data_IF_566234729205
#
_entry.id   IF_566234729205
#
_cell.length_a   1.000
_cell.length_b   1.000
_cell.length_c   1.000
_cell.angle_alpha   90.00
_cell.angle_beta   90.00
_cell.angle_gamma   90.00
#
_symmetry.space_group_name_H-M   'P 1'
#
loop_
_entity.id
_entity.type
_entity.pdbx_description
1 polymer ?
#
# COMPACT_ATOMS: atom_id res chain seq x y z
N UNK A 1 -27.58 -26.59 -13.64
CA UNK A 1 -28.01 -25.27 -13.38
C UNK A 1 -26.50 -24.31 -13.11
N UNK A 2 -26.08 -23.45 -13.35
CA UNK A 2 -24.41 -23.03 -13.14
C UNK A 2 -24.44 -22.51 -12.54
N UNK A 3 -23.57 -23.15 -10.96
CA UNK A 3 -22.98 -22.09 -10.02
C UNK A 3 -23.11 -20.59 -9.86
N UNK A 4 -24.04 -19.70 -9.78
CA UNK A 4 -23.72 -18.00 -9.54
C UNK A 4 -22.57 -17.95 -8.87
N UNK A 5 -21.90 -18.03 -8.30
CA UNK A 5 -20.12 -17.99 -7.91
C UNK A 5 -19.69 -17.93 -8.97
N UNK A 6 -19.53 -19.05 -9.97
CA UNK A 6 -18.73 -19.08 -10.98
C UNK A 6 -19.01 -18.07 -11.98
N UNK A 7 -19.93 -17.03 -12.55
CA UNK A 7 -20.83 -15.89 -12.82
C UNK A 7 -19.66 -14.61 -12.47
N UNK A 8 -20.11 -14.50 -11.00
CA UNK A 8 -19.34 -13.56 -10.52
C UNK A 8 -17.92 -13.52 -10.56
N UNK A 9 -17.13 -14.28 -10.88
CA UNK A 9 -15.51 -15.18 -10.16
C UNK A 9 -15.71 -14.27 -11.84
N UNK A 10 -16.30 -15.03 -12.91
CA UNK A 10 -15.51 -14.34 -13.92
C UNK A 10 -15.93 -13.13 -14.51
N UNK A 11 -17.04 -12.31 -13.83
CA UNK A 11 -17.25 -10.83 -14.27
C UNK A 11 -15.85 -10.41 -13.49
N UNK A 12 -15.93 -10.62 -12.16
CA UNK A 12 -14.97 -9.85 -11.19
C UNK A 12 -13.25 -9.86 -12.19
N UNK A 13 -13.12 -11.08 -12.25
CA UNK A 13 -11.60 -11.41 -13.27
C UNK A 13 -11.43 -10.82 -14.50
N UNK A 14 -12.99 -10.34 -15.22
CA UNK A 14 -12.69 -9.73 -16.56
C UNK A 14 -12.78 -8.04 -15.88
N UNK A 15 -13.42 -7.75 -15.39
CA UNK A 15 -13.62 -6.00 -14.93
C UNK A 15 -12.21 -6.01 -13.99
N UNK A 16 -11.33 -6.32 -13.13
CA UNK A 16 -10.70 -6.36 -11.98
C UNK A 16 -9.05 -5.55 -13.37
N UNK A 17 -8.70 -6.16 -14.26
CA UNK A 17 -7.34 -5.63 -14.99
C UNK A 17 -7.67 -4.06 -15.60
N UNK A 18 -9.05 -3.97 -16.17
CA UNK A 18 -9.17 -2.93 -16.88
C UNK A 18 -9.41 -1.46 -15.95
N UNK A 19 -9.85 -1.90 -14.74
CA UNK A 19 -10.12 -0.95 -13.32
C UNK A 19 -8.40 -0.49 -13.02
N UNK A 20 -7.88 -1.55 -12.79
CA UNK A 20 -6.70 -1.58 -12.56
C UNK A 20 -5.78 -0.53 -13.57
N UNK A 21 -5.87 -0.62 -14.70
CA UNK A 21 -4.52 -0.24 -15.63
C UNK A 21 -5.75 1.32 -15.70
N UNK A 22 -6.96 1.34 -15.29
CA UNK A 22 -7.25 3.14 -15.58
C UNK A 22 -7.08 3.74 -14.43
N UNK A 23 -7.15 3.22 -13.29
CA UNK A 23 -7.01 4.03 -11.62
C UNK A 23 -5.91 4.70 -11.71
N UNK A 24 -4.75 4.63 -12.05
CA UNK A 24 -3.34 5.89 -12.24
C UNK A 24 -3.78 6.85 -12.78
N UNK A 25 -4.21 6.67 -14.12
CA UNK A 25 -5.00 8.10 -14.67
C UNK A 25 -6.27 8.40 -14.12
N UNK A 26 -7.22 8.05 -13.30
CA UNK A 26 -8.15 8.63 -12.64
C UNK A 26 -7.41 9.49 -11.63
N UNK A 27 -6.48 8.50 -10.49
CA UNK A 27 -5.99 9.27 -9.91
C UNK A 27 -5.23 10.55 -10.14
N UNK A 28 -4.26 10.82 -11.28
CA UNK A 28 -3.74 11.86 -12.21
C UNK A 28 -5.07 12.84 -12.32
N UNK A 29 -5.69 12.59 -12.42
CA UNK A 29 -7.29 13.46 -12.79
C UNK A 29 -8.06 14.10 -11.74
N UNK A 30 -7.98 13.43 -10.99
CA UNK A 30 -8.39 13.61 -9.31
C UNK A 30 -8.09 14.78 -8.48
N UNK A 31 -6.40 14.38 -8.77
CA UNK A 31 -5.41 15.30 -7.97
C UNK A 31 -5.61 16.95 -8.41
N UNK A 32 -5.98 17.74 -7.51
CA UNK A 32 -5.95 19.01 -7.87
C UNK A 32 -4.75 19.89 -8.66
N UNK A 33 -4.50 20.71 -9.92
CA UNK A 33 -3.69 21.22 -10.05
C UNK A 33 -2.89 22.44 -9.35
N UNK A 34 -2.47 23.20 -9.03
CA UNK A 34 -1.75 24.19 -8.32
C UNK A 34 -1.30 24.67 -9.37
N UNK A 35 -1.37 26.20 -9.49
CA UNK A 35 -1.39 27.14 -10.78
C UNK A 35 0.15 27.09 -11.14
N UNK A 36 0.89 26.11 -12.57
CA UNK A 36 1.81 26.57 -12.59
C UNK A 36 2.40 27.39 -13.29
N UNK A 37 3.57 27.65 -13.75
CA UNK A 37 3.89 28.44 -15.05
C UNK A 37 3.83 27.79 -16.01
N UNK A 38 3.70 28.71 -17.16
CA UNK A 38 3.33 28.31 -18.70
C UNK A 38 4.49 27.09 -19.36
N UNK A 39 5.74 26.73 -19.01
CA UNK A 39 6.60 25.77 -19.43
C UNK A 39 6.26 24.67 -18.25
N UNK A 40 6.23 24.73 -17.02
CA UNK A 40 5.52 23.97 -15.95
C UNK A 40 4.31 22.81 -16.95
N UNK A 41 3.36 23.83 -17.09
CA UNK A 41 2.15 23.35 -17.45
C UNK A 41 2.27 22.65 -19.12
N UNK A 42 2.97 23.32 -20.07
CA UNK A 42 3.36 22.39 -20.71
C UNK A 42 4.00 20.62 -20.49
N UNK A 43 5.33 21.05 -19.83
CA UNK A 43 5.41 20.00 -19.54
C UNK A 43 4.79 18.63 -18.49
N UNK A 44 3.35 19.61 -17.44
CA UNK A 44 2.79 18.50 -17.35
C UNK A 44 1.71 18.05 -18.22
N UNK A 45 1.40 18.65 -19.37
CA UNK A 45 0.58 17.98 -20.48
C UNK A 45 1.41 17.28 -21.36
N UNK A 46 2.64 17.11 -21.35
CA UNK A 46 3.30 15.64 -22.18
C UNK A 46 3.26 14.70 -21.53
N UNK A 47 3.38 14.93 -20.15
CA UNK A 47 3.32 13.70 -19.32
C UNK A 47 2.06 12.82 -18.71
N UNK A 48 1.11 14.20 -18.90
CA UNK A 48 -0.45 13.45 -18.48
C UNK A 48 -0.90 12.60 -20.26
N UNK A 49 -0.01 13.35 -21.26
CA UNK A 49 -0.55 12.74 -22.89
C UNK A 49 0.41 11.42 -22.70
N UNK A 50 1.63 10.90 -22.26
CA UNK A 50 2.45 9.96 -22.26
C UNK A 50 1.48 8.65 -21.27
N UNK A 51 1.18 9.40 -20.13
CA UNK A 51 0.38 8.42 -19.28
C UNK A 51 -1.04 7.65 -20.18
N UNK A 52 -2.07 8.84 -20.79
CA UNK A 52 -3.04 8.30 -21.38
C UNK A 52 -2.27 7.25 -22.47
N UNK A 53 -1.63 8.24 -23.20
CA UNK A 53 -1.64 7.10 -24.40
C UNK A 53 -0.82 5.52 -23.82
N UNK A 54 0.18 5.37 -22.77
CA UNK A 54 0.68 4.25 -22.27
C UNK A 54 -0.98 3.74 -21.54
N UNK A 55 -1.61 3.84 -21.35
CA UNK A 55 -3.00 3.68 -20.53
C UNK A 55 -4.37 2.93 -21.37
N UNK A 56 -4.18 3.72 -22.66
CA UNK A 56 -4.72 3.44 -23.90
C UNK A 56 -4.13 2.02 -24.48
N UNK A 57 -2.93 2.05 -24.56
CA UNK A 57 -1.80 0.63 -25.24
C UNK A 57 -2.20 -0.35 -24.22
N UNK A 58 -1.76 -0.25 -22.98
CA UNK A 58 -2.29 -1.48 -21.93
C UNK A 58 -3.76 -2.11 -21.82
N UNK A 59 -4.96 -0.57 -21.96
CA UNK A 59 -5.92 -1.38 -22.32
C UNK A 59 -6.33 -2.08 -23.61
N UNK A 60 -6.00 -1.33 -24.93
CA UNK A 60 -5.94 -2.21 -26.21
C UNK A 60 -5.23 -3.57 -25.82
N UNK A 61 -4.34 -3.54 -25.51
CA UNK A 61 -3.27 -4.80 -25.34
C UNK A 61 -4.00 -5.81 -24.63
N UNK A 62 -4.52 -5.71 -23.36
CA UNK A 62 -5.38 -6.36 -22.39
C UNK A 62 -6.56 -6.92 -23.37
N UNK A 63 -6.93 -6.05 -24.01
CA UNK A 63 -8.28 -6.60 -24.57
C UNK A 63 -7.80 -7.32 -26.13
N UNK A 64 -7.22 -6.46 -26.61
CA UNK A 64 -6.56 -8.06 -27.69
C UNK A 64 -6.57 -9.71 -26.60
N UNK A 65 -5.65 -9.46 -25.65
CA UNK A 65 -6.31 -11.02 -25.19
C UNK A 65 -6.98 -10.99 -25.11
N UNK A 66 -7.75 -10.69 -24.57
CA UNK A 66 -9.30 -11.48 -23.72
C UNK A 66 -9.98 -11.73 -24.65
N UNK A 67 -10.25 -11.35 -26.42
CA UNK A 67 -10.20 -11.81 -27.65
C UNK A 67 -10.19 -13.11 -27.91
N UNK A 68 -8.46 -13.03 -27.75
CA UNK A 68 -8.03 -14.26 -28.36
C UNK A 68 -7.72 -14.83 -27.46
N UNK A 69 -8.10 -15.06 -25.95
CA UNK A 69 -8.40 -15.76 -24.88
C UNK A 69 -9.58 -16.80 -25.12
N UNK A 70 -10.48 -16.53 -26.49
CA UNK A 70 -11.33 -17.25 -26.75
C UNK A 70 -10.99 -18.24 -27.71
N UNK A 71 -10.31 -18.50 -28.26
CA UNK A 71 -9.54 -19.34 -29.31
C UNK A 71 -8.12 -20.11 -28.31
N UNK A 72 -7.96 -19.10 -28.10
CA UNK A 72 -6.33 -20.01 -27.21
C UNK A 72 -6.60 -19.40 -26.08
N UNK A 73 -5.94 -20.49 -24.79
CA UNK A 73 -5.82 -20.74 -23.42
C UNK A 73 -4.69 -19.73 -22.47
N UNK A 74 -3.83 -20.00 -23.52
CA UNK A 74 -2.62 -19.07 -23.12
C UNK A 74 -3.10 -17.65 -22.74
N UNK A 75 -3.48 -17.17 -24.18
CA UNK A 75 -3.81 -15.87 -23.82
C UNK A 75 -4.94 -15.25 -22.94
N UNK A 76 -5.76 -15.60 -22.39
CA UNK A 76 -6.86 -15.64 -21.34
C UNK A 76 -6.03 -15.11 -20.20
N UNK A 77 -4.62 -16.09 -19.89
CA UNK A 77 -3.90 -16.75 -18.71
C UNK A 77 -3.33 -15.13 -18.53
N UNK A 78 -2.35 -14.54 -19.86
CA UNK A 78 -1.61 -13.15 -19.60
C UNK A 78 -2.87 -12.04 -19.67
N UNK A 79 -3.91 -12.16 -20.34
CA UNK A 79 -5.30 -11.14 -19.92
C UNK A 79 -5.16 -11.02 -18.41
N UNK A 80 -5.29 -11.93 -17.70
CA UNK A 80 -5.66 -11.94 -16.65
C UNK A 80 -4.49 -11.82 -15.26
N UNK A 81 -3.65 -11.93 -16.08
CA UNK A 81 -1.89 -11.03 -15.75
C UNK A 81 -1.87 -9.84 -15.73
N UNK A 82 -2.54 -8.92 -16.57
CA UNK A 82 -2.28 -7.59 -17.38
C UNK A 82 -2.54 -6.32 -16.05
N UNK A 83 -3.11 -6.70 -14.86
CA UNK A 83 -3.51 -6.13 -13.74
C UNK A 83 -1.53 -5.12 -13.75
N UNK A 84 -0.82 -6.41 -14.12
CA UNK A 84 0.67 -5.77 -13.37
C UNK A 84 1.38 -4.63 -14.14
N UNK A 85 0.76 -4.31 -15.18
CA UNK A 85 1.07 -3.02 -15.73
C UNK A 85 0.71 -1.77 -15.16
N UNK A 86 0.08 -2.08 -14.37
CA UNK A 86 -0.51 -0.99 -12.90
C UNK A 86 0.68 -0.80 -12.52
N UNK A 87 1.59 -1.72 -12.24
CA UNK A 87 3.08 -0.90 -11.67
C UNK A 87 3.85 0.39 -12.10
N UNK A 88 4.27 -0.60 -13.66
CA UNK A 88 4.66 0.93 -14.76
C UNK A 88 3.93 2.20 -14.52
N UNK A 89 2.81 1.72 -15.11
CA UNK A 89 1.95 3.01 -14.89
C UNK A 89 1.72 3.86 -14.18
N UNK A 90 1.69 3.11 -12.92
CA UNK A 90 1.60 4.13 -11.84
C UNK A 90 3.31 4.71 -11.29
N UNK A 91 4.18 3.75 -11.02
CA UNK A 91 5.25 4.36 -10.57
C UNK A 91 6.52 5.30 -11.57
N UNK A 92 6.16 4.48 -13.14
CA UNK A 92 6.85 5.40 -13.62
C UNK A 92 6.18 6.32 -14.70
N UNK A 93 4.96 6.58 -14.85
CA UNK A 93 4.21 7.63 -15.33
C UNK A 93 3.32 8.81 -14.54
N UNK A 94 2.32 8.12 -13.75
CA UNK A 94 1.07 8.32 -12.85
C UNK A 94 2.02 9.10 -11.61
N UNK A 95 2.63 8.60 -10.62
CA UNK A 95 3.39 8.99 -9.83
C UNK A 95 4.41 10.20 -9.78
N UNK A 96 5.12 10.50 -10.97
CA UNK A 96 6.23 11.86 -11.57
C UNK A 96 5.36 12.70 -11.42
N UNK A 97 3.97 12.35 -12.73
CA UNK A 97 2.93 13.38 -12.69
C UNK A 97 2.49 13.94 -11.34
N UNK A 98 1.96 13.44 -10.20
CA UNK A 98 1.63 13.70 -9.47
C UNK A 98 2.34 14.23 -8.72
N UNK A 99 3.32 14.12 -8.28
CA UNK A 99 4.77 14.99 -8.52
C UNK A 99 5.03 16.71 -8.85
N UNK A 100 4.53 16.25 -9.81
CA UNK A 100 5.24 17.31 -10.53
C UNK A 100 3.61 19.10 -10.62
N UNK A 101 2.62 18.32 -10.06
CA UNK A 101 1.64 19.05 -10.11
C UNK A 101 1.39 19.57 -8.52
N UNK A 102 2.62 18.95 -7.51
CA UNK A 102 2.59 19.13 -6.10
C UNK A 102 4.23 19.47 -5.70
N UNK A 103 4.59 20.28 -6.03
CA UNK A 103 6.00 20.29 -5.77
C UNK A 103 6.43 19.99 -4.95
N UNK A 104 5.39 20.80 -3.82
CA UNK A 104 5.57 21.16 -2.25
C UNK A 104 5.56 19.47 -1.70
N UNK A 105 5.08 18.29 -2.55
CA UNK A 105 5.63 17.35 -1.83
C UNK A 105 6.92 16.66 -1.97
N UNK A 106 7.44 17.19 -3.10
CA UNK A 106 9.09 16.65 -2.93
C UNK A 106 9.75 17.21 -1.60
N UNK A 107 9.59 18.22 -1.33
CA UNK A 107 10.62 18.48 -0.32
C UNK A 107 9.70 17.64 1.11
N UNK A 108 8.75 17.41 1.11
CA UNK A 108 8.05 16.46 1.90
C UNK A 108 8.46 14.89 2.31
N UNK A 109 8.27 14.40 1.12
CA UNK A 109 9.29 13.29 0.62
C UNK A 109 10.39 12.53 0.80
N UNK A 110 11.56 13.36 0.51
CA UNK A 110 12.81 13.20 0.91
C UNK A 110 13.01 13.51 2.14
N UNK A 111 12.79 13.83 3.28
CA UNK A 111 13.30 14.64 4.65
C UNK A 111 14.47 15.13 4.80
N UNK A 112 15.18 15.31 3.03
CA UNK A 112 16.69 16.62 3.29
C UNK A 112 15.57 17.84 2.34
N UNK A 113 15.07 18.11 3.39
CA UNK A 113 15.02 19.63 2.60
C UNK A 113 16.23 20.15 3.07
N UNK A 114 16.72 20.51 2.25
CA UNK A 114 18.32 20.83 1.87
C UNK A 114 18.06 22.65 2.65
N UNK A 115 18.09 22.05 4.23
CA UNK A 115 18.32 23.36 4.47
C UNK A 115 19.92 24.05 4.78
N UNK A 116 20.11 24.56 4.02
CA UNK A 116 21.70 25.14 3.85
C UNK A 116 22.09 26.13 5.08
N UNK A 117 20.82 26.05 6.27
CA UNK A 117 21.37 27.14 7.45
C UNK A 117 21.57 25.83 8.11
N UNK A 118 22.53 25.75 8.99
CA UNK A 118 22.59 24.84 10.21
C UNK A 118 21.52 24.87 11.30
N UNK A 119 20.44 23.71 11.00
CA UNK A 119 19.48 23.40 11.39
C UNK A 119 20.00 22.79 12.84
N UNK A 120 20.13 23.19 13.93
CA UNK A 120 20.40 22.14 15.27
C UNK A 120 19.23 21.51 15.37
N UNK A 121 19.19 20.45 15.24
CA UNK A 121 18.11 19.39 15.34
C UNK A 121 18.71 18.57 16.67
N UNK A 122 18.09 19.27 17.92
CA UNK A 122 18.41 18.81 18.95
C UNK A 122 16.51 18.10 19.68
N UNK A 123 16.15 17.17 19.60
CA UNK A 123 15.57 17.04 20.11
C UNK A 123 15.48 16.58 21.93
N UNK A 124 15.28 17.32 22.52
CA UNK A 124 15.62 17.89 24.18
C UNK A 124 14.19 17.00 24.64
N UNK A 125 13.58 16.53 24.00
CA UNK A 125 12.00 15.69 24.77
C UNK A 125 12.49 13.98 24.26
N UNK A 126 12.27 13.74 25.56
CA UNK A 126 12.06 12.24 25.53
C UNK A 126 10.91 11.27 24.91
N UNK A 127 10.77 11.10 23.68
CA UNK A 127 9.71 10.89 23.05
C UNK A 127 9.33 9.31 23.04
N UNK A 128 10.34 8.59 23.19
CA UNK A 128 9.98 7.09 23.62
C UNK A 128 9.07 7.23 24.07
N UNK A 129 8.75 7.67 25.55
CA UNK A 129 7.69 7.48 26.70
C UNK A 129 6.03 7.91 26.04
N UNK A 130 6.28 8.05 24.76
CA UNK A 130 5.05 8.94 24.34
C UNK A 130 4.48 7.99 23.39
N UNK A 131 4.70 6.78 23.11
CA UNK A 131 4.12 5.81 22.15
C UNK A 131 2.83 5.53 21.79
N UNK A 132 1.96 5.95 21.06
CA UNK A 132 0.78 5.60 20.91
C UNK A 132 0.15 4.29 20.36
N UNK A 133 0.91 3.20 20.81
CA UNK A 133 0.54 2.23 20.67
C UNK A 133 0.81 1.27 22.01
N UNK A 134 -0.96 0.42 22.77
CA UNK A 134 -0.96 0.29 24.00
C UNK A 134 -0.71 -0.99 24.13
N UNK A 135 -0.98 -1.74 25.38
CA UNK A 135 -0.49 -3.43 25.25
C UNK A 135 -1.49 -3.87 24.89
N UNK A 136 -3.05 -3.54 24.89
CA UNK A 136 -3.98 -4.28 24.33
C UNK A 136 -4.02 -4.12 23.16
N UNK A 137 -3.33 -3.24 22.27
CA UNK A 137 -3.69 -3.17 20.81
C UNK A 137 -1.96 -4.30 20.42
N UNK A 138 -1.22 -4.35 20.73
CA UNK A 138 -0.14 -5.56 20.72
C UNK A 138 -0.81 -7.07 20.88
N UNK A 139 -1.72 -7.21 21.90
CA UNK A 139 -2.37 -8.30 22.24
C UNK A 139 -3.45 -8.12 20.63
N UNK A 140 -4.33 -7.32 20.29
CA UNK A 140 -4.90 -7.36 18.97
C UNK A 140 -3.77 -8.02 17.90
N UNK A 141 -3.11 -7.29 18.04
CA UNK A 141 -1.71 -7.27 16.79
C UNK A 141 -1.49 -9.01 16.79
N UNK A 142 -1.22 -9.34 18.05
CA UNK A 142 -0.60 -11.03 18.47
C UNK A 142 -1.46 -11.65 17.65
N UNK A 143 -2.70 -11.50 18.44
CA UNK A 143 -4.01 -12.67 17.89
C UNK A 143 -3.89 -12.86 15.92
N UNK A 144 -4.06 -11.16 15.43
CA UNK A 144 -4.46 -11.38 14.28
C UNK A 144 -2.90 -11.85 13.51
N UNK A 145 -2.07 -11.65 14.01
CA UNK A 145 -0.81 -12.22 13.00
C UNK A 145 -0.89 -14.01 13.36
N UNK A 146 -1.10 -14.67 14.65
CA UNK A 146 -0.78 -15.90 14.83
C UNK A 146 -2.51 -16.72 14.82
N UNK A 147 -3.22 -15.78 14.44
CA UNK A 147 -4.74 -16.47 13.75
C UNK A 147 -4.54 -17.47 12.48
N UNK A 148 -3.91 -17.15 11.17
CA UNK A 148 -3.92 -17.19 10.28
C UNK A 148 -2.91 -18.88 10.03
N UNK A 149 -1.86 -18.69 10.94
CA UNK A 149 -0.61 -19.73 11.22
C UNK A 149 -1.36 -20.40 12.22
N UNK A 150 -2.39 -20.21 12.76
CA UNK A 150 -2.62 -21.34 13.77
C UNK A 150 -4.03 -22.14 13.40
N UNK A 151 -4.72 -21.49 12.31
CA UNK A 151 -5.55 -22.13 11.29
C UNK A 151 -5.15 -22.87 10.39
N UNK A 152 -4.30 -22.43 9.79
CA UNK A 152 -3.33 -23.81 8.54
C UNK A 152 -2.80 -24.66 9.71
N UNK A 153 -2.30 -24.39 10.60
CA UNK A 153 -1.38 -25.58 11.24
C UNK A 153 -2.81 -26.73 12.02
N UNK A 154 -3.58 -26.35 12.53
CA UNK A 154 -5.02 -27.00 13.25
C UNK A 154 -5.57 -27.92 11.50
N UNK A 155 -5.08 -27.23 10.53
CA UNK A 155 -5.78 -28.33 9.48
C UNK A 155 -4.87 -29.43 8.94
N UNK A 156 -3.59 -29.35 9.41
CA UNK A 156 -2.33 -30.50 9.52
C UNK A 156 -2.18 -31.12 10.49
N UNK A 157 -3.97 -31.16 11.63
CA UNK A 157 -3.58 -32.31 12.47
C UNK A 157 -4.68 -33.06 12.16
N UNK A 158 -5.84 -32.96 11.09
CA UNK A 158 -6.52 -33.41 10.18
C UNK A 158 -6.35 -34.19 8.96
N UNK A 159 -6.20 -35.70 8.60
CA UNK A 159 -5.80 -36.51 7.90
C UNK A 159 -6.63 -35.63 6.55
N UNK A 160 -4.92 -35.45 5.69
CA UNK A 160 -5.79 -34.91 3.88
C UNK A 160 -6.20 -35.83 4.02
N UNK A 161 -7.10 -35.49 3.12
CA UNK A 161 -8.29 -36.45 2.31
C UNK A 161 -7.39 -37.67 1.36
N UNK A 162 -7.52 -38.84 2.18
CA UNK A 162 -6.95 -40.05 1.19
C UNK A 162 -7.75 -40.63 0.61
N UNK A 163 -8.91 -40.18 0.49
CA UNK A 163 -10.21 -40.29 -0.46
C UNK A 163 -9.76 -39.91 -1.84
N UNK A 164 -9.32 -40.41 -2.51
CA UNK A 164 -8.96 -41.29 -4.02
C UNK A 164 -8.30 -42.23 -4.24
N UNK A 165 -8.57 -43.33 -4.77
CA UNK A 165 -7.97 -44.81 -4.81
C UNK A 165 -8.05 -45.21 -6.36
N UNK A 166 -7.14 -44.21 -7.00
CA UNK A 166 -6.74 -44.01 -8.39
C UNK A 166 -5.24 -44.14 -8.57
N UNK A 167 -4.55 -44.25 -9.07
CA UNK A 167 -3.01 -44.22 -9.37
C UNK A 167 -2.68 -43.09 -10.00
N UNK A 168 -3.47 -42.07 -10.09
CA UNK A 168 -3.29 -40.99 -10.05
C UNK A 168 -2.87 -39.84 -9.28
N UNK A 169 -3.11 -40.42 -7.58
CA UNK A 169 -3.27 -39.86 -6.28
C UNK A 169 -2.61 -39.30 -5.74
N UNK A 170 -1.28 -40.05 -5.50
CA UNK A 170 0.36 -39.58 -4.89
C UNK A 170 0.34 -38.26 -5.24
N UNK A 171 0.69 -37.44 -6.71
CA UNK A 171 0.81 -36.29 -7.20
C UNK A 171 -0.14 -35.29 -6.13
N UNK A 172 -1.17 -35.54 -6.14
CA UNK A 172 -2.55 -34.67 -5.70
C UNK A 172 -2.03 -34.59 -4.19
N UNK A 173 -1.84 -35.72 -3.05
CA UNK A 173 -2.04 -35.41 -2.63
C UNK A 173 -0.59 -34.63 -1.69
N UNK A 174 0.67 -35.09 -2.62
CA UNK A 174 2.11 -34.48 -2.44
C UNK A 174 1.83 -32.79 -3.26
N UNK A 175 1.07 -32.51 -4.03
CA UNK A 175 0.93 -31.42 -4.55
C UNK A 175 -0.16 -30.37 -3.39
N UNK A 176 -1.17 -30.90 -2.75
CA UNK A 176 -1.86 -30.15 -1.19
C UNK A 176 -0.63 -30.20 -0.18
N UNK A 177 0.18 -31.25 0.02
CA UNK A 177 0.74 -31.01 1.38
C UNK A 177 2.25 -29.88 0.99
N UNK A 178 2.57 -29.45 -0.18
CA UNK A 178 3.62 -29.10 -0.73
C UNK A 178 2.82 -27.29 -0.32
N UNK A 179 1.47 -27.13 -0.95
CA UNK A 179 0.59 -26.22 -1.08
C UNK A 179 0.31 -25.42 0.74
N UNK A 180 0.49 -26.47 1.12
CA UNK A 180 -0.45 -26.33 2.96
C UNK A 180 1.06 -26.14 3.33
N UNK A 181 2.48 -26.40 3.39
CA UNK A 181 3.39 -25.88 3.60
C UNK A 181 3.82 -24.75 3.20
N UNK A 182 3.55 -24.08 1.69
CA UNK A 182 3.97 -22.86 1.80
C UNK A 182 3.09 -21.96 2.37
N UNK A 183 1.72 -22.16 2.22
CA UNK A 183 1.03 -21.43 3.19
C UNK A 183 1.08 -20.88 4.89
N UNK A 184 1.56 -22.03 5.42
CA UNK A 184 2.28 -22.33 6.77
C UNK A 184 3.41 -21.86 6.87
N UNK A 185 3.90 -21.56 5.63
CA UNK A 185 5.77 -20.83 6.13
C UNK A 185 5.41 -19.36 5.57
N UNK A 186 4.55 -18.91 4.57
CA UNK A 186 4.46 -17.64 4.44
C UNK A 186 3.46 -17.44 5.38
N UNK A 187 2.51 -17.69 6.38
CA UNK A 187 1.93 -17.15 7.63
C UNK A 187 2.38 -16.91 8.71
N UNK A 188 3.71 -17.71 8.51
CA UNK A 188 4.52 -17.49 9.94
C UNK A 188 5.31 -16.73 9.96
N UNK A 189 5.22 -15.61 8.65
CA UNK A 189 6.31 -14.06 8.34
C UNK A 189 5.47 -13.70 9.42
N UNK A 190 4.16 -13.21 9.30
CA UNK A 190 3.48 -12.13 10.04
C UNK A 190 3.55 -12.11 11.41
N UNK A 191 3.59 -13.38 12.79
CA UNK A 191 4.46 -13.23 13.94
C UNK A 191 5.45 -13.10 13.60
N UNK A 192 6.38 -13.32 12.86
CA UNK A 192 7.78 -13.03 12.96
C UNK A 192 7.82 -11.25 12.57
N UNK A 193 7.01 -10.83 12.09
CA UNK A 193 7.11 -9.47 11.12
C UNK A 193 6.52 -8.33 12.50
N UNK A 194 5.79 -9.33 13.61
CA UNK A 194 5.71 -8.72 14.97
C UNK A 194 7.04 -8.33 15.71
N UNK A 195 8.07 -9.47 15.83
CA UNK A 195 9.72 -9.01 16.26
C UNK A 195 9.96 -7.64 16.13
N UNK A 196 9.52 -7.58 14.62
CA UNK A 196 10.92 -6.55 13.73
C UNK A 196 9.20 -4.81 13.72
N UNK A 197 8.27 -5.06 13.85
CA UNK A 197 7.26 -3.89 13.91
C UNK A 197 7.64 -3.00 15.28
N UNK A 198 8.13 -3.30 16.47
CA UNK A 198 8.54 -2.05 17.32
C UNK A 198 9.96 -1.57 17.33
N UNK A 199 10.73 -2.08 16.17
CA UNK A 199 12.10 -1.35 16.06
C UNK A 199 11.58 -0.13 14.48
N UNK A 200 10.94 -0.93 13.46
CA UNK A 200 10.44 0.07 12.98
C UNK A 200 9.43 1.23 13.33
N UNK A 201 8.67 0.62 14.53
CA UNK A 201 7.99 2.27 15.12
C UNK A 201 9.21 3.25 16.32
N UNK A 202 9.86 2.24 17.10
CA UNK A 202 10.93 3.14 17.16
C UNK A 202 11.43 4.12 16.12
N UNK A 203 12.09 3.72 15.27
CA UNK A 203 12.58 4.65 14.71
C UNK A 203 12.04 6.16 13.83
N UNK A 204 10.54 5.85 13.58
CA UNK A 204 9.44 6.63 13.39
C UNK A 204 9.29 7.51 14.97
N UNK A 205 9.44 7.17 16.08
CA UNK A 205 9.55 7.90 17.30
C UNK A 205 10.58 9.32 16.95
N UNK A 206 12.08 8.54 16.46
CA UNK A 206 13.24 9.19 16.64
C UNK A 206 13.52 9.88 14.92
N UNK A 207 12.88 10.09 14.09
CA UNK A 207 12.60 10.99 13.31
C UNK A 207 13.27 12.39 13.60
N UNK A 208 14.34 12.98 13.23
CA UNK A 208 14.05 14.16 13.41
C UNK A 208 13.60 15.04 13.33
N UNK A 209 12.76 15.89 14.73
CA UNK A 209 11.98 17.14 13.78
C UNK A 209 12.67 18.18 14.09
N UNK A 210 12.64 19.01 12.59
CA UNK A 210 13.35 20.41 12.74
C UNK A 210 12.80 21.41 14.13
N UNK A 211 13.46 21.33 14.95
CA UNK A 211 13.53 22.16 15.59
C UNK A 211 13.10 23.73 15.45
N UNK A 212 11.61 23.77 16.51
CA UNK A 212 11.48 25.35 15.24
C UNK A 212 12.06 26.38 16.12
N UNK A 213 12.94 27.34 15.64
CA UNK A 213 13.50 27.88 16.27
C UNK A 213 12.72 29.41 16.98
N UNK A 214 11.33 29.17 16.85
CA UNK A 214 10.55 30.32 17.35
C UNK A 214 9.62 29.76 18.54
N UNK A 215 9.53 28.35 18.77
CA UNK A 215 8.45 27.70 19.75
C UNK A 215 7.37 27.82 19.43
N UNK A 216 6.73 27.40 18.26
CA UNK A 216 5.57 27.47 18.02
C UNK A 216 4.58 26.28 18.04
N UNK A 217 3.78 26.58 19.17
CA UNK A 217 2.78 25.40 19.65
C UNK A 217 2.18 24.95 18.65
N UNK A 218 1.78 25.25 17.35
CA UNK A 218 1.22 25.00 16.42
C UNK A 218 1.84 23.95 15.95
N UNK A 219 2.96 24.55 15.46
CA UNK A 219 3.99 23.22 14.60
C UNK A 219 4.36 22.41 15.01
N UNK A 220 4.71 22.12 16.67
CA UNK A 220 4.38 21.30 17.53
C UNK A 220 3.40 20.45 17.28
N UNK A 221 2.27 20.65 17.92
CA UNK A 221 1.21 20.19 17.43
C UNK A 221 0.59 19.68 16.15
N UNK A 222 1.25 20.10 15.13
CA UNK A 222 1.12 19.36 13.96
C UNK A 222 2.18 18.19 13.18
N UNK A 223 3.37 18.35 14.11
CA UNK A 223 4.24 16.72 14.04
C UNK A 223 3.64 16.29 14.81
N UNK A 224 3.54 16.58 16.10
CA UNK A 224 2.83 14.97 16.77
C UNK A 224 1.44 14.36 16.64
N UNK A 225 0.70 15.36 15.75
CA UNK A 225 -0.50 14.32 14.83
C UNK A 225 -0.37 13.58 14.33
N UNK A 226 0.87 13.95 13.38
CA UNK A 226 1.38 13.12 11.97
C UNK A 226 1.97 12.44 12.28
N UNK A 227 2.99 12.29 13.54
CA UNK A 227 3.99 11.04 14.25
C UNK A 227 2.87 9.81 14.47
N UNK A 228 1.53 10.61 15.49
CA UNK A 228 0.73 9.57 16.20
C UNK A 228 0.15 9.35 14.86
N UNK A 229 -0.49 9.89 13.72
CA UNK A 229 -1.20 8.86 13.07
C UNK A 229 -0.44 8.08 11.85
N UNK A 230 0.61 8.41 11.84
CA UNK A 230 1.84 7.34 10.90
C UNK A 230 2.04 6.23 11.79
N UNK A 231 2.32 6.24 12.96
CA UNK A 231 2.59 5.24 13.92
C UNK A 231 1.11 4.31 14.06
N UNK A 232 0.54 4.70 14.46
CA UNK A 232 -0.71 3.83 14.22
C UNK A 232 -1.32 3.13 12.97
N UNK A 233 -1.18 4.40 12.08
CA UNK A 233 -1.50 3.52 10.41
C UNK A 233 -0.44 1.96 10.33
N UNK A 234 0.58 2.63 10.52
CA UNK A 234 2.11 1.21 9.99
C UNK A 234 1.52 0.40 11.13
N UNK A 235 1.02 0.53 12.38
CA UNK A 235 0.92 -0.37 13.23
C UNK A 235 -0.15 -1.24 13.07
N UNK A 236 -1.40 -0.24 12.91
CA UNK A 236 -3.07 -1.08 12.20
C UNK A 236 -2.66 -1.79 11.14
N UNK A 237 -2.11 -1.73 10.00
CA UNK A 237 -1.79 -1.71 8.41
C UNK A 237 -1.27 -3.35 8.74
N UNK A 238 0.45 -2.94 9.15
CA UNK A 238 1.28 -3.86 9.58
C UNK A 238 0.81 -5.53 10.43
N UNK A 239 0.66 -4.73 11.47
CA UNK A 239 0.15 -5.40 12.71
C UNK A 239 -1.43 -6.35 12.48
N UNK A 240 -2.29 -5.72 12.18
CA UNK A 240 -3.82 -6.54 12.34
C UNK A 240 -4.10 -6.36 10.98
N UNK A 241 -4.41 -5.41 9.87
CA UNK A 241 -5.02 -5.65 8.73
C UNK A 241 -4.39 -6.85 7.91
N UNK A 242 -3.24 -6.15 7.32
CA UNK A 242 -2.76 -7.56 6.52
C UNK A 242 -2.45 -8.63 6.98
N UNK A 243 -2.07 -9.05 8.29
CA UNK A 243 -2.17 -10.44 8.79
C UNK A 243 -3.43 -11.12 8.96
N UNK A 244 -4.44 -10.36 9.24
CA UNK A 244 -5.47 -10.88 9.16
C UNK A 244 -6.01 -11.34 7.87
N UNK A 245 -5.93 -10.19 7.21
CA UNK A 245 -6.35 -10.64 5.54
C UNK A 245 -6.14 -11.23 4.89
N UNK A 246 -4.41 -11.68 4.59
CA UNK A 246 -3.52 -12.33 4.28
C UNK A 246 -3.57 -14.02 4.71
N UNK A 247 -3.89 -13.98 6.25
CA UNK A 247 -3.76 -14.96 6.91
C UNK A 247 -4.94 -15.81 7.15
N UNK A 248 -6.29 -14.96 6.78
CA UNK A 248 -7.18 -15.40 6.68
C UNK A 248 -7.84 -16.05 5.29
N UNK A 249 -7.39 -15.07 3.98
CA UNK A 249 -7.39 -16.37 2.93
C UNK A 249 -6.65 -16.99 2.81
N UNK A 250 -5.46 -17.23 3.18
CA UNK A 250 -4.65 -18.92 2.93
C UNK A 250 -5.02 -19.87 4.14
N UNK A 251 -5.72 -19.52 5.08
CA UNK A 251 -6.57 -20.56 5.91
C UNK A 251 -7.82 -20.96 5.41
N UNK A 252 -8.60 -19.79 4.69
CA UNK A 252 -10.02 -20.24 4.15
C UNK A 252 -9.08 -21.29 2.80
N UNK A 253 -8.08 -21.15 1.98
CA UNK A 253 -7.45 -21.93 0.57
C UNK A 253 -6.89 -23.31 1.44
N UNK A 254 -6.61 -23.41 2.25
CA UNK A 254 -6.52 -24.42 3.02
C UNK A 254 -7.31 -25.05 3.41
N UNK A 255 -8.10 -24.90 3.97
CA UNK A 255 -9.77 -25.35 4.42
C UNK A 255 -10.55 -25.72 3.56
N UNK A 256 -10.95 -25.05 1.99
CA UNK A 256 -11.71 -25.52 1.04
C UNK A 256 -10.87 -25.48 -0.16
N UNK A 257 -9.91 -25.90 -0.32
CA UNK A 257 -9.38 -26.65 -1.46
C UNK A 257 -9.54 -26.65 -2.72
N UNK A 258 -11.26 -27.54 -2.96
CA UNK A 258 -11.94 -27.40 -4.13
C UNK A 258 -12.73 -26.16 -4.57
N UNK A 259 -12.47 -24.79 -3.55
CA UNK A 259 -12.82 -23.61 -4.06
C UNK A 259 -11.46 -22.76 -4.40
N UNK A 260 -10.33 -23.02 -4.80
CA UNK A 260 -8.92 -22.66 -4.55
C UNK A 260 -9.50 -21.56 -5.75
N UNK A 261 -9.38 -21.49 -6.22
CA UNK A 261 -9.12 -20.53 -8.11
C UNK A 261 -10.57 -19.33 -7.52
N UNK A 262 -11.47 -19.29 -6.71
CA UNK A 262 -12.09 -18.40 -5.67
C UNK A 262 -11.81 -17.66 -4.95
N UNK A 263 -10.62 -18.28 -3.80
CA UNK A 263 -9.70 -17.94 -2.59
C UNK A 263 -8.36 -17.20 -3.90
N UNK A 264 -8.43 -17.38 -5.00
CA UNK A 264 -7.19 -16.86 -5.47
C UNK A 264 -7.32 -15.31 -5.88
N UNK A 265 -8.83 -15.65 -6.31
CA UNK A 265 -9.75 -14.23 -6.71
C UNK A 265 -9.83 -13.13 -5.86
N UNK A 266 -10.83 -13.72 -4.17
CA UNK A 266 -10.74 -13.19 -3.25
C UNK A 266 -9.34 -12.86 -2.38
N UNK A 267 -8.27 -13.44 -2.85
CA UNK A 267 -6.69 -13.09 -2.55
C UNK A 267 -6.35 -11.71 -2.91
N UNK A 268 -6.90 -12.15 -4.94
CA UNK A 268 -6.32 -10.76 -5.61
C UNK A 268 -6.96 -9.27 -5.15
N UNK A 269 -8.14 -9.43 -5.12
CA UNK A 269 -9.47 -8.50 -4.43
C UNK A 269 -8.86 -8.26 -3.38
N UNK A 270 -8.75 -8.45 -2.24
CA UNK A 270 -8.32 -8.43 -0.85
C UNK A 270 -6.87 -7.76 -0.71
N UNK A 271 -5.99 -8.08 -1.69
CA UNK A 271 -4.05 -7.65 -1.76
C UNK A 271 -4.38 -6.76 -2.59
N UNK A 272 -5.08 -5.71 -3.85
CA UNK A 272 -5.53 -4.85 -4.48
C UNK A 272 -6.23 -3.82 -3.14
N UNK A 273 -7.48 -4.36 -2.85
CA UNK A 273 -7.53 -3.31 -1.74
C UNK A 273 -6.99 -2.82 -0.55
N UNK A 274 -5.87 -3.66 -0.31
CA UNK A 274 -5.12 -3.37 1.04
C UNK A 274 -3.78 -2.11 0.25
N UNK A 275 -3.74 -2.34 -0.66
CA UNK A 275 -2.80 -1.71 -2.29
C UNK A 275 -3.39 -0.34 -1.77
N UNK A 276 -4.29 -0.46 -2.09
CA UNK A 276 -5.18 1.00 -2.54
C UNK A 276 -5.28 1.98 -1.11
N UNK A 277 -6.04 1.08 -0.23
CA UNK A 277 -5.92 1.48 1.16
C UNK A 277 -4.54 2.11 1.63
N UNK A 278 -3.52 1.09 1.42
CA UNK A 278 -1.85 1.85 1.17
C UNK A 278 -1.45 3.60 1.02
N UNK A 279 -1.98 2.94 -0.51
CA UNK A 279 -1.66 4.23 -1.49
C UNK A 279 -2.38 5.38 -0.71
N UNK A 280 -3.75 5.02 -0.57
CA UNK A 280 -4.35 6.43 -0.46
C UNK A 280 -3.93 7.10 1.52
N UNK A 281 -3.63 6.02 2.42
CA UNK A 281 -2.70 6.53 3.33
C UNK A 281 -1.56 7.15 2.98
N UNK A 282 -0.91 6.54 2.51
CA UNK A 282 0.41 7.51 1.74
C UNK A 282 0.47 8.70 0.83
N UNK A 283 -0.92 9.06 0.36
CA UNK A 283 -1.12 10.36 -0.34
C UNK A 283 -1.51 11.24 0.46
N UNK A 284 -2.48 10.59 2.50
CA UNK A 284 -2.78 11.61 3.25
C UNK A 284 -1.13 12.13 4.02
N UNK A 285 -0.71 11.19 4.17
CA UNK A 285 0.44 11.31 4.65
C UNK A 285 1.82 12.42 4.49
N UNK A 286 1.40 12.35 2.49
CA UNK A 286 2.17 13.20 2.45
C UNK A 286 1.01 14.98 2.09
N UNK A 287 0.11 14.91 2.08
CA UNK A 287 -0.54 16.12 2.19
C UNK A 287 -0.41 16.58 3.47
N UNK A 288 -0.53 15.60 4.74
CA UNK A 288 0.12 16.36 5.86
C UNK A 288 1.58 17.35 6.34
N UNK A 289 2.42 16.14 5.49
CA UNK A 289 3.80 16.62 5.56
C UNK A 289 3.85 18.57 5.01
N UNK A 290 3.05 18.39 3.48
CA UNK A 290 2.90 19.61 2.76
C UNK A 290 2.28 20.66 3.70
N UNK A 291 1.47 20.57 4.81
CA UNK A 291 0.58 21.05 5.50
C UNK A 291 1.87 21.98 6.73
N UNK A 292 2.83 20.87 6.76
CA UNK A 292 3.51 21.32 7.94
C UNK A 292 4.73 22.25 7.37
N UNK A 293 5.03 21.97 6.12
CA UNK A 293 5.79 22.80 5.18
C UNK A 293 5.30 24.30 4.80
N UNK A 294 4.02 24.37 4.76
CA UNK A 294 3.07 25.74 4.60
C UNK A 294 3.19 26.43 5.62
N UNK A 295 3.00 26.04 7.06
CA UNK A 295 3.09 26.45 8.42
C UNK A 295 4.14 27.44 8.68
N UNK A 296 5.69 26.26 8.35
CA UNK A 296 7.09 26.58 8.44
C UNK A 296 6.73 27.34 8.13
N UNK A 297 6.98 27.48 6.54
CA UNK A 297 7.25 29.25 5.75
C UNK A 297 6.41 29.88 5.85
N UNK A 298 5.61 29.92 6.42
CA UNK A 298 4.70 30.81 7.23
C UNK A 298 5.34 31.95 8.26
N UNK A 299 5.45 30.82 9.22
CA UNK A 299 6.52 31.35 10.42
C UNK A 299 8.00 32.06 10.32
N UNK A 300 8.39 31.65 9.25
CA UNK A 300 9.86 31.76 8.56
C UNK A 300 9.70 33.50 7.82
N UNK A 301 8.82 33.50 7.22
CA UNK A 301 8.25 35.09 6.83
C UNK A 301 8.02 35.54 7.60
N UNK A 302 7.06 35.77 8.82
CA UNK A 302 6.95 36.37 9.45
C UNK A 302 7.89 37.03 10.82
N UNK A 303 8.93 36.06 10.75
CA UNK A 303 10.18 36.19 11.27
C UNK A 303 10.74 37.19 10.56
N UNK A 304 11.36 36.91 9.12
CA UNK A 304 12.17 37.36 8.34
C UNK A 304 11.57 39.38 8.83
N UNK A 305 9.91 39.24 8.27
CA UNK A 305 9.39 40.86 8.33
C UNK A 305 9.60 41.34 9.79
N UNK A 306 9.77 41.02 10.90
CA UNK A 306 10.02 41.02 12.39
C UNK A 306 11.60 41.80 12.75
N UNK A 307 12.79 40.98 11.94
CA UNK A 307 14.13 41.34 11.87
C UNK A 307 14.51 42.31 11.11
N UNK A 308 13.61 42.91 10.23
CA UNK A 308 13.69 44.13 9.23
C UNK A 308 13.80 45.08 9.85
N UNK A 309 15.24 45.98 9.97
CA UNK A 309 15.06 47.22 10.69
C UNK A 309 13.77 48.50 10.06
N UNK A 310 13.34 49.59 11.01
CA UNK A 310 12.21 50.60 10.84
C UNK A 310 12.81 50.92 9.88
N UNK A 311 12.55 51.46 8.66
CA UNK A 311 12.49 52.28 7.47
C UNK A 311 12.80 53.70 8.17
#
# INVERSE_FOLDING_TARGET
MSDPTIVIVRILMLAFPPIMLILPLALVLLVPRRQPDDAERMRQRGMLASLVIATIVAIAVWAGFVLTGIRVPWASRVANFSWVLFFPLWFGLAWPLIRARNPGWEGALHGSGGASGTLRTASLVNRERRNPVTRGMWAIAAVASFAGAAAIAARGLMPFPLESSGPGDEASVTAQRIQWMVFLGVSCMAPLGLLWLPVVLRSMLREPEPMDASGSAELAALYERQRRRRILGMFWLNGVVAPLVLGGIFALATWFPNVGGFWGIVGGVGGSALGVVGAVYGFMMTAERARIAEVRARLDRSRASAAAPPA
#
